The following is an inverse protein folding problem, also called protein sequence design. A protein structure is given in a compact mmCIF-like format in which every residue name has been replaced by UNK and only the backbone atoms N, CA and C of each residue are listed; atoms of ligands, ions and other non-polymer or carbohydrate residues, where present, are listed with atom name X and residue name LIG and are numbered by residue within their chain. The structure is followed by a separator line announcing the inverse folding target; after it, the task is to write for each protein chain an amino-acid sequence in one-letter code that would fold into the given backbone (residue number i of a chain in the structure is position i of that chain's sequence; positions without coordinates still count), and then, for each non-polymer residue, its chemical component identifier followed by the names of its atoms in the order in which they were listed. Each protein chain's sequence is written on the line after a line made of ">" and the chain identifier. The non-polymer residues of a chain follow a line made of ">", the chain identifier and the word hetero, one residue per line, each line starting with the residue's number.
data_IF_936072874060
#
_entry.id   IF_936072874060
#
_cell.length_a   1.000
_cell.length_b   1.000
_cell.length_c   1.000
_cell.angle_alpha   90.00
_cell.angle_beta   90.00
_cell.angle_gamma   90.00
#
_symmetry.space_group_name_H-M   'P 1'
#
loop_
_entity.id
_entity.type
_entity.pdbx_description
1 polymer ?
#
# COMPACT_ATOMS: atom_id res chain seq x y z
N UNK A 1 62.75 -29.45 -37.34
CA UNK A 1 61.54 -29.21 -37.47
C UNK A 1 60.74 -30.17 -35.88
N UNK A 2 59.98 -29.20 -35.09
CA UNK A 2 59.34 -30.13 -33.67
C UNK A 2 58.09 -29.42 -34.20
N UNK A 3 56.80 -30.82 -33.93
CA UNK A 3 55.57 -30.35 -33.90
C UNK A 3 54.97 -29.53 -32.87
N UNK A 4 53.95 -28.65 -32.60
CA UNK A 4 53.30 -27.73 -31.95
C UNK A 4 52.08 -28.80 -31.24
N UNK A 5 51.98 -29.22 -29.80
CA UNK A 5 51.22 -29.83 -29.09
C UNK A 5 49.59 -28.41 -29.19
N UNK A 6 48.64 -29.26 -29.36
CA UNK A 6 47.61 -28.67 -29.17
C UNK A 6 47.47 -28.32 -27.57
N UNK A 7 46.68 -27.04 -27.80
CA UNK A 7 46.01 -25.84 -26.52
C UNK A 7 44.83 -26.63 -26.38
N UNK A 8 44.31 -27.27 -25.33
CA UNK A 8 42.58 -27.27 -24.75
C UNK A 8 42.63 -25.47 -24.26
N UNK A 9 41.02 -25.21 -23.92
CA UNK A 9 40.60 -24.28 -23.31
C UNK A 9 40.07 -23.37 -24.12
N UNK A 10 38.74 -23.64 -24.65
CA UNK A 10 37.37 -22.73 -25.33
C UNK A 10 36.63 -23.70 -24.47
N UNK A 11 35.83 -23.68 -23.25
CA UNK A 11 35.04 -24.49 -22.95
C UNK A 11 34.66 -23.56 -21.75
N UNK A 12 34.61 -22.29 -21.51
CA UNK A 12 34.17 -21.05 -20.20
C UNK A 12 33.30 -20.36 -20.35
N UNK A 13 32.50 -20.05 -21.66
CA UNK A 13 31.51 -18.91 -22.07
C UNK A 13 29.84 -19.29 -22.24
N UNK A 14 29.81 -20.75 -21.76
CA UNK A 14 28.21 -21.26 -21.88
C UNK A 14 27.44 -21.17 -20.99
N UNK A 15 28.10 -21.62 -19.46
CA UNK A 15 27.29 -21.71 -18.56
C UNK A 15 27.20 -20.02 -17.35
N UNK A 16 27.76 -18.72 -18.19
CA UNK A 16 27.83 -17.69 -17.51
C UNK A 16 26.21 -17.40 -17.36
N UNK A 17 26.23 -17.55 -19.19
CA UNK A 17 24.57 -17.36 -19.48
C UNK A 17 23.33 -17.81 -19.04
N UNK A 18 23.74 -18.90 -18.61
CA UNK A 18 22.32 -19.84 -18.06
C UNK A 18 21.98 -19.54 -16.49
N UNK A 19 22.96 -18.97 -15.94
CA UNK A 19 22.79 -18.56 -14.45
C UNK A 19 22.13 -17.05 -14.71
N UNK A 20 22.48 -16.69 -15.55
CA UNK A 20 21.54 -15.42 -15.77
C UNK A 20 20.06 -15.11 -15.71
N UNK A 21 19.51 -16.32 -16.65
CA UNK A 21 18.29 -16.56 -16.80
C UNK A 21 17.35 -16.96 -15.76
N UNK A 22 18.00 -17.84 -14.55
CA UNK A 22 17.93 -18.65 -13.92
C UNK A 22 16.80 -17.61 -12.72
N UNK A 23 17.60 -16.27 -12.09
CA UNK A 23 17.10 -15.38 -11.64
C UNK A 23 16.22 -14.23 -11.41
N UNK A 24 15.68 -14.56 -13.04
CA UNK A 24 13.94 -14.16 -13.72
C UNK A 24 13.23 -15.01 -13.29
N UNK A 25 13.21 -16.35 -12.40
CA UNK A 25 12.06 -17.02 -12.49
C UNK A 25 11.43 -16.96 -10.69
N UNK A 26 12.18 -16.22 -9.66
CA UNK A 26 11.86 -16.04 -8.36
C UNK A 26 10.45 -15.06 -8.59
N UNK A 27 9.67 -15.70 -8.82
CA UNK A 27 8.51 -14.67 -8.56
C UNK A 27 7.86 -14.03 -7.40
N UNK A 28 8.59 -13.33 -6.46
CA UNK A 28 7.89 -12.27 -5.81
C UNK A 28 7.25 -11.46 -6.72
N UNK A 29 6.30 -10.84 -5.86
CA UNK A 29 5.29 -10.05 -6.70
C UNK A 29 6.13 -9.14 -7.11
N UNK A 30 5.82 -9.05 -8.73
CA UNK A 30 6.49 -7.78 -9.21
C UNK A 30 6.33 -6.66 -9.14
N UNK A 31 7.63 -5.77 -8.75
CA UNK A 31 7.35 -4.67 -8.16
C UNK A 31 6.27 -3.76 -8.79
N UNK A 32 6.23 -3.79 -10.02
CA UNK A 32 5.10 -2.53 -11.07
C UNK A 32 3.30 -3.18 -10.61
N UNK A 33 3.03 -4.59 -9.96
CA UNK A 33 2.01 -4.67 -9.65
C UNK A 33 1.29 -4.27 -8.09
N UNK A 34 1.87 -3.69 -7.65
CA UNK A 34 2.07 -2.74 -6.22
C UNK A 34 2.09 -1.51 -6.21
N UNK A 35 1.05 -0.97 -5.41
CA UNK A 35 1.01 0.22 -5.66
C UNK A 35 0.93 0.58 -3.87
N UNK A 36 1.75 1.23 -3.58
CA UNK A 36 1.88 1.61 -2.10
C UNK A 36 1.29 3.52 -2.02
N UNK A 37 0.27 3.45 -0.69
CA UNK A 37 -0.34 4.13 -0.46
C UNK A 37 0.25 4.94 0.58
N UNK A 38 0.53 6.35 0.75
CA UNK A 38 1.37 7.33 1.11
C UNK A 38 0.23 8.05 1.84
N UNK A 39 0.24 8.60 3.39
CA UNK A 39 -0.81 9.85 3.66
C UNK A 39 0.31 11.06 3.85
N UNK A 40 0.40 12.29 2.82
CA UNK A 40 1.54 13.21 2.89
C UNK A 40 1.15 13.73 4.14
N UNK A 41 0.38 13.90 5.11
CA UNK A 41 0.22 14.47 6.60
C UNK A 41 0.81 13.91 7.22
N UNK A 42 1.26 12.69 7.52
CA UNK A 42 2.02 11.91 8.32
C UNK A 42 3.64 11.82 7.71
N UNK A 43 4.78 12.54 8.45
CA UNK A 43 5.92 11.96 8.09
C UNK A 43 6.33 10.51 8.58
N UNK A 44 5.63 9.99 9.57
CA UNK A 44 5.90 8.52 9.76
C UNK A 44 5.02 7.64 8.23
N UNK A 45 4.16 7.55 7.87
CA UNK A 45 3.70 7.27 6.62
C UNK A 45 4.56 7.45 5.39
N UNK A 46 5.40 8.84 5.39
CA UNK A 46 5.66 9.00 4.07
C UNK A 46 6.97 7.82 4.13
N UNK A 47 7.52 8.59 5.30
CA UNK A 47 8.90 7.34 5.74
C UNK A 47 8.91 5.90 5.49
N UNK A 48 7.76 5.38 5.73
CA UNK A 48 7.44 3.92 5.82
C UNK A 48 7.02 3.63 4.39
N UNK A 49 6.47 4.68 3.11
CA UNK A 49 6.17 4.09 1.80
C UNK A 49 6.98 4.02 0.89
N UNK A 50 8.21 5.36 1.62
CA UNK A 50 9.32 5.47 0.56
C UNK A 50 10.50 4.26 0.77
N UNK A 51 10.33 3.91 2.66
CA UNK A 51 11.23 2.78 2.27
C UNK A 51 11.41 1.18 1.92
N UNK A 52 9.89 1.53 1.85
CA UNK A 52 9.42 0.29 1.19
C UNK A 52 9.20 0.25 -0.11
N UNK A 53 9.01 1.21 -0.80
CA UNK A 53 9.58 1.33 -1.61
C UNK A 53 10.51 1.48 -2.61
N UNK A 54 11.59 2.02 -1.84
CA UNK A 54 12.77 1.70 -2.33
C UNK A 54 13.42 0.32 -2.02
N UNK A 55 13.20 -0.23 -1.19
CA UNK A 55 13.63 -1.50 -0.62
C UNK A 55 12.87 -3.06 -1.57
N UNK A 56 12.02 -2.90 -2.22
CA UNK A 56 11.42 -3.62 -3.06
C UNK A 56 11.40 -3.36 -4.94
N UNK A 57 11.99 -1.36 -5.28
CA UNK A 57 11.70 -1.73 -6.54
C UNK A 57 10.64 -1.26 -6.81
N UNK A 58 9.65 -0.86 -6.12
CA UNK A 58 8.40 -0.28 -6.49
C UNK A 58 8.50 1.16 -7.48
N UNK A 59 7.99 1.16 -8.52
CA UNK A 59 8.18 2.81 -9.40
C UNK A 59 7.78 3.55 -9.08
N UNK A 60 8.22 5.27 -9.34
CA UNK A 60 7.59 5.87 -8.92
C UNK A 60 6.04 6.56 -9.16
N UNK A 61 5.88 6.40 -9.96
CA UNK A 61 3.71 5.95 -10.37
C UNK A 61 3.22 4.88 -9.81
N UNK A 62 3.98 4.09 -9.09
CA UNK A 62 3.03 3.14 -8.10
C UNK A 62 3.08 3.43 -6.74
N UNK A 63 3.54 5.07 -6.43
CA UNK A 63 2.94 5.37 -5.16
C UNK A 63 1.93 6.36 -5.18
N UNK A 64 1.28 5.81 -4.76
CA UNK A 64 -0.14 6.75 -4.54
C UNK A 64 0.12 7.63 -3.66
N UNK A 65 -0.41 9.39 -3.11
CA UNK A 65 -0.44 10.21 -1.88
C UNK A 65 -1.73 10.74 -1.87
N UNK A 66 -2.07 10.26 -0.89
CA UNK A 66 -3.59 11.42 -0.20
C UNK A 66 -2.98 11.83 0.83
N UNK A 67 -3.94 12.75 1.09
CA UNK A 67 -3.81 13.80 2.18
C UNK A 67 -5.24 13.60 3.67
N UNK A 68 -4.61 12.83 4.12
CA UNK A 68 -5.92 12.94 5.22
C UNK A 68 -5.54 13.41 6.95
N UNK A 69 -6.02 14.23 7.35
CA UNK A 69 -5.31 15.08 8.53
C UNK A 69 -5.14 14.28 9.39
N UNK A 70 -4.02 14.43 10.01
CA UNK A 70 -3.65 13.65 11.03
C UNK A 70 -3.92 14.39 12.48
N UNK A 71 -4.41 13.98 13.47
CA UNK A 71 -4.25 15.10 14.83
C UNK A 71 -2.99 15.08 15.34
N UNK A 72 -2.37 14.32 15.17
CA UNK A 72 -1.14 13.66 15.99
C UNK A 72 -0.31 13.17 14.27
N UNK A 73 0.97 13.70 13.85
CA UNK A 73 1.57 13.54 12.75
C UNK A 73 2.52 12.54 12.95
N UNK A 74 2.72 12.43 14.14
CA UNK A 74 3.77 11.06 14.78
C UNK A 74 3.17 9.84 15.27
N UNK A 75 1.45 9.80 14.82
CA UNK A 75 0.63 9.01 14.86
C UNK A 75 0.99 8.28 16.64
N UNK A 76 1.42 8.89 17.79
CA UNK A 76 1.13 8.15 18.88
C UNK A 76 -0.19 7.75 19.52
N UNK A 77 -1.24 8.06 19.04
CA UNK A 77 -2.54 7.70 19.31
C UNK A 77 -3.03 7.17 17.90
N UNK A 78 -4.25 6.62 18.04
CA UNK A 78 -5.08 5.37 17.22
C UNK A 78 -6.26 6.67 16.75
N UNK A 79 -6.25 7.90 17.11
CA UNK A 79 -7.15 8.94 16.40
C UNK A 79 -7.35 9.08 14.98
N UNK A 80 -6.55 8.52 14.42
CA UNK A 80 -5.96 8.65 12.74
C UNK A 80 -6.67 7.35 12.45
N UNK A 81 -6.57 6.08 12.88
CA UNK A 81 -7.28 4.93 12.44
C UNK A 81 -8.43 5.03 11.94
N UNK A 82 -9.75 5.54 12.72
CA UNK A 82 -10.84 6.23 11.88
C UNK A 82 -11.21 7.14 11.33
N UNK A 83 -12.44 6.82 10.08
CA UNK A 83 -12.52 8.14 8.76
C UNK A 83 -14.14 7.93 9.21
N UNK A 84 -14.80 9.21 8.92
CA UNK A 84 -16.02 9.39 8.44
C UNK A 84 -16.01 9.28 7.32
N UNK A 85 -17.91 8.53 6.56
CA UNK A 85 -18.07 8.53 5.32
C UNK A 85 -17.51 9.21 4.43
N UNK A 86 -17.44 10.54 4.24
CA UNK A 86 -17.52 11.28 3.35
C UNK A 86 -15.85 11.88 3.06
N UNK A 87 -15.24 12.20 4.48
CA UNK A 87 -14.01 11.54 4.35
C UNK A 87 -13.62 10.72 3.52
N UNK A 88 -13.84 9.55 4.20
CA UNK A 88 -13.45 8.42 3.32
C UNK A 88 -13.44 8.23 2.05
N UNK A 89 -14.43 8.66 1.25
CA UNK A 89 -14.61 8.96 -0.15
C UNK A 89 -13.59 10.14 -1.25
N UNK A 90 -13.88 11.48 -0.15
CA UNK A 90 -12.86 12.00 -0.87
C UNK A 90 -11.58 12.40 -0.78
N UNK A 91 -10.85 11.62 0.23
CA UNK A 91 -9.54 11.98 0.83
C UNK A 91 -8.90 10.54 0.87
N UNK A 92 -9.65 9.41 0.30
CA UNK A 92 -8.83 8.18 0.79
C UNK A 92 -9.13 7.36 -0.85
N UNK A 93 -10.57 7.22 -0.69
CA UNK A 93 -10.87 6.47 -2.16
C UNK A 93 -10.95 7.06 -3.40
N UNK A 94 -11.52 8.55 -4.08
CA UNK A 94 -11.20 9.20 -5.11
C UNK A 94 -9.33 9.32 -5.12
N UNK A 95 -8.94 9.98 -4.41
CA UNK A 95 -7.62 10.23 -4.57
C UNK A 95 -7.22 9.00 -5.42
N UNK A 96 -6.96 7.91 -4.56
CA UNK A 96 -6.35 6.65 -5.18
C UNK A 96 -7.44 6.00 -6.55
N UNK A 97 -8.09 6.15 -6.32
CA UNK A 97 -8.81 5.92 -8.15
C UNK A 97 -8.44 6.46 -9.23
N UNK A 98 -8.56 8.30 -9.03
CA UNK A 98 -7.89 8.73 -9.89
C UNK A 98 -6.59 8.78 -10.19
N UNK A 99 -5.83 8.39 -8.81
CA UNK A 99 -3.74 7.99 -9.29
C UNK A 99 -3.96 6.57 -9.92
N UNK A 100 -4.96 5.62 -9.81
CA UNK A 100 -4.97 4.39 -10.88
C UNK A 100 -4.98 4.89 -12.30
N UNK A 101 -6.36 5.62 -12.34
CA UNK A 101 -6.71 5.84 -13.96
C UNK A 101 -5.74 7.05 -14.22
N UNK A 102 -5.02 7.84 -13.72
CA UNK A 102 -4.38 9.11 -14.45
C UNK A 102 -2.84 8.27 -15.08
N UNK A 103 -2.24 7.18 -14.14
CA UNK A 103 -1.31 6.95 -14.40
C UNK A 103 -1.38 5.12 -15.08
N UNK A 104 -2.65 4.84 -15.68
CA UNK A 104 -2.93 3.42 -16.64
C UNK A 104 -2.79 2.31 -15.55
N UNK A 105 -2.96 2.29 -14.21
CA UNK A 105 -2.59 1.34 -13.13
C UNK A 105 -3.78 0.21 -13.02
N UNK A 106 -5.06 0.30 -13.31
CA UNK A 106 -6.39 -0.30 -12.54
C UNK A 106 -5.76 -1.82 -13.55
N UNK A 107 -5.25 -2.06 -14.08
CA UNK A 107 -5.08 -3.74 -14.52
C UNK A 107 -3.87 -3.87 -14.25
N UNK A 108 -2.77 -3.34 -13.96
CA UNK A 108 -1.57 -3.92 -13.71
C UNK A 108 -1.34 -3.96 -12.14
N UNK A 109 -2.15 -3.22 -11.60
CA UNK A 109 -2.01 -3.40 -10.24
C UNK A 109 -2.80 -4.50 -9.39
N UNK A 110 -2.14 -5.51 -8.55
CA UNK A 110 -3.02 -6.60 -8.07
C UNK A 110 -3.15 -6.68 -6.31
N UNK A 111 -2.21 -5.22 -6.01
CA UNK A 111 -1.63 -5.42 -4.30
C UNK A 111 -1.60 -3.61 -4.13
N UNK A 112 -2.62 -3.36 -3.56
CA UNK A 112 -2.52 -2.15 -2.48
C UNK A 112 -2.33 -2.25 -1.24
N UNK A 113 -0.98 -1.50 -1.28
CA UNK A 113 -0.13 -1.23 0.16
C UNK A 113 -0.50 -0.03 0.68
N UNK A 114 -0.92 -0.19 1.76
CA UNK A 114 -1.23 0.81 2.92
C UNK A 114 -0.35 0.90 3.87
N UNK A 115 -0.29 2.27 4.36
CA UNK A 115 1.02 2.75 5.15
C UNK A 115 0.09 3.59 6.59
N UNK A 116 1.32 3.10 7.89
CA UNK A 116 0.38 3.75 9.31
C UNK A 116 0.06 5.35 8.98
N UNK A 117 -0.65 5.57 9.33
CA UNK A 117 -1.17 7.01 9.12
C UNK A 117 -2.02 7.25 7.35
N UNK A 118 -2.71 5.94 7.31
CA UNK A 118 -3.71 5.69 6.23
C UNK A 118 -4.94 5.15 6.89
N UNK A 119 -5.94 5.80 7.35
CA UNK A 119 -7.48 5.03 8.34
C UNK A 119 -7.40 3.48 8.41
N UNK A 120 -7.96 2.73 8.98
CA UNK A 120 -8.32 1.39 8.99
C UNK A 120 -9.83 1.13 9.28
N UNK A 121 -10.39 2.11 9.85
CA UNK A 121 -12.17 2.17 10.15
C UNK A 121 -12.85 3.43 9.43
N UNK A 122 -13.65 3.06 8.61
CA UNK A 122 -14.74 3.41 8.26
C UNK A 122 -15.88 3.89 9.18
N UNK A 123 -15.72 4.85 9.83
CA UNK A 123 -17.13 5.34 11.11
C UNK A 123 -18.47 5.36 9.76
N UNK A 124 -19.83 5.01 10.50
CA UNK A 124 -20.77 5.26 9.87
C UNK A 124 -21.55 6.00 11.10
N UNK A 125 -22.77 6.95 11.02
CA UNK A 125 -23.50 7.66 11.66
C UNK A 125 -24.05 6.28 12.72
N UNK A 126 -24.10 6.82 13.79
CA UNK A 126 -25.12 5.76 15.08
C UNK A 126 -26.38 5.76 14.78
N UNK A 127 -26.60 5.08 14.34
CA UNK A 127 -28.05 4.10 13.96
C UNK A 127 -28.41 3.21 15.27
N UNK A 128 -29.43 2.92 15.52
CA UNK A 128 -30.05 2.28 16.23
C UNK A 128 -29.67 0.67 16.03
N UNK A 129 -29.50 -0.33 17.02
CA UNK A 129 -29.18 -1.51 17.15
C UNK A 129 -29.28 -2.24 15.94
N UNK A 130 -31.02 -2.67 15.90
CA UNK A 130 -31.32 -3.32 14.82
C UNK A 130 -31.26 -2.86 13.34
N UNK A 131 -30.78 -1.54 13.19
CA UNK A 131 -30.61 -1.12 12.18
C UNK A 131 -29.05 -1.30 11.79
N UNK A 132 -28.43 -0.90 12.70
CA UNK A 132 -26.84 -0.91 12.47
C UNK A 132 -26.71 -2.62 12.38
N UNK A 133 -27.45 -3.89 12.40
CA UNK A 133 -26.95 -4.79 12.48
C UNK A 133 -27.62 -5.26 10.95
N UNK A 134 -28.43 -4.64 10.04
CA UNK A 134 -29.25 -4.94 9.20
C UNK A 134 -28.20 -4.08 8.29
N UNK A 135 -27.92 -2.77 8.36
CA UNK A 135 -27.52 -1.77 7.11
C UNK A 135 -26.66 -0.65 7.56
N UNK A 136 -25.50 -1.17 8.47
CA UNK A 136 -24.70 -0.53 9.01
C UNK A 136 -23.57 -0.38 7.53
N UNK A 137 -23.33 1.26 7.87
CA UNK A 137 -22.55 1.89 6.72
C UNK A 137 -20.93 1.73 7.40
N UNK A 138 -20.61 1.17 8.69
CA UNK A 138 -19.63 0.85 9.08
C UNK A 138 -18.70 -0.34 8.44
N UNK A 139 -17.05 0.09 8.14
CA UNK A 139 -16.90 -0.72 7.20
C UNK A 139 -15.38 -0.86 7.48
N UNK A 140 -14.63 -1.61 6.39
CA UNK A 140 -13.06 -1.57 6.93
C UNK A 140 -12.29 -0.87 5.79
N UNK A 141 -11.54 0.10 6.09
CA UNK A 141 -10.62 0.54 4.62
C UNK A 141 -10.02 -0.69 3.85
N UNK A 142 -9.50 -1.67 4.41
CA UNK A 142 -9.28 -2.68 3.65
C UNK A 142 -10.18 -3.29 2.63
N UNK A 143 -11.39 -3.46 3.49
CA UNK A 143 -12.29 -4.44 2.53
C UNK A 143 -13.27 -3.60 1.57
N UNK A 144 -13.25 -1.83 1.85
CA UNK A 144 -13.53 -1.15 0.80
C UNK A 144 -12.27 -0.39 -0.33
N UNK A 145 -11.32 -1.14 -0.20
CA UNK A 145 -10.10 -0.39 -1.38
C UNK A 145 -10.11 -1.87 -1.73
N UNK A 146 -10.24 -3.23 -1.40
CA UNK A 146 -10.09 -4.40 -2.39
C UNK A 146 -11.17 -4.42 -3.07
N UNK A 147 -12.84 -3.29 -2.79
CA UNK A 147 -13.48 -3.76 -3.98
C UNK A 147 -13.28 -2.14 -5.16
N UNK A 148 -12.41 -1.39 -4.94
CA UNK A 148 -12.37 -0.28 -5.45
C UNK A 148 -12.85 -0.51 -7.22
N UNK A 149 -13.55 0.19 -7.70
CA UNK A 149 -13.37 0.28 -9.46
C UNK A 149 -14.47 -0.93 -9.71
N UNK A 150 -14.80 -1.79 -8.88
CA UNK A 150 -16.19 -2.59 -9.17
C UNK A 150 -17.43 -2.35 -9.38
N UNK A 151 -18.48 -3.08 -9.52
CA UNK A 151 -19.59 -2.83 -9.32
C UNK A 151 -20.54 -2.55 -7.74
N UNK A 152 -19.65 -3.06 -6.79
CA UNK A 152 -19.64 -2.86 -5.57
C UNK A 152 -18.45 -1.66 -4.77
N UNK A 153 -18.26 -1.09 -5.40
CA UNK A 153 -17.45 0.14 -4.99
C UNK A 153 -18.27 0.75 -4.02
N UNK A 154 -17.76 1.50 -2.71
CA UNK A 154 -18.55 2.12 -1.74
C UNK A 154 -19.40 1.46 -0.78
N UNK A 155 -19.51 -0.10 -1.34
CA UNK A 155 -20.52 -1.37 -0.53
C UNK A 155 -19.50 -1.29 1.12
N UNK A 156 -20.07 -1.40 2.02
CA UNK A 156 -19.61 -1.54 3.36
C UNK A 156 -19.01 -3.08 3.49
N UNK A 157 -17.83 -2.94 3.45
CA UNK A 157 -17.07 -4.54 3.90
C UNK A 157 -17.48 -5.47 2.96
N UNK A 158 -17.26 -6.42 3.23
CA UNK A 158 -17.30 -7.63 1.55
C UNK A 158 -18.31 -9.06 1.76
N UNK A 159 -19.32 -8.45 2.73
CA UNK A 159 -19.51 -9.65 3.61
C UNK A 159 -20.89 -10.11 2.82
N UNK A 160 -21.28 -10.03 1.86
CA UNK A 160 -22.36 -10.57 0.67
C UNK A 160 -21.84 -11.07 -0.61
N UNK A 161 -20.34 -11.21 -0.94
CA UNK A 161 -19.91 -12.29 -2.08
C UNK A 161 -19.23 -12.87 -1.33
N UNK A 162 -19.10 -14.25 -2.24
CA UNK A 162 -17.94 -14.92 -2.19
C UNK A 162 -16.82 -14.41 -2.52
N UNK A 163 -15.45 -14.78 -2.50
CA UNK A 163 -14.03 -14.19 -3.04
C UNK A 163 -13.81 -14.77 -4.65
N UNK A 164 -14.06 -14.33 -5.41
CA UNK A 164 -14.04 -14.87 -6.50
C UNK A 164 -12.67 -15.50 -7.25
N UNK A 165 -11.49 -15.47 -6.26
CA UNK A 165 -10.24 -16.32 -6.29
C UNK A 165 -10.51 -17.37 -5.78
N UNK A 166 -11.39 -17.79 -4.49
CA UNK A 166 -11.56 -19.20 -4.17
C UNK A 166 -11.36 -20.55 -4.70
N UNK A 167 -10.82 -21.64 -4.63
CA UNK A 167 -10.11 -22.07 -5.19
C UNK A 167 -10.12 -22.27 -6.61
N UNK A 168 -9.60 -21.02 -7.44
CA UNK A 168 -9.35 -20.71 -8.72
C UNK A 168 -7.98 -21.13 -9.13
N UNK A 169 -7.73 -21.47 -10.05
CA UNK A 169 -6.14 -22.06 -10.52
C UNK A 169 -5.54 -21.12 -11.20
N UNK A 170 -6.45 -19.93 -11.38
CA UNK A 170 -6.05 -18.66 -12.59
C UNK A 170 -4.99 -18.09 -11.59
N UNK A 171 -4.67 -17.26 -12.63
CA UNK A 171 -3.35 -15.95 -12.07
C UNK A 171 -4.46 -14.85 -11.54
N UNK A 172 -4.16 -14.18 -10.66
CA UNK A 172 -4.91 -12.91 -10.04
C UNK A 172 -5.12 -11.97 -11.50
N UNK A 173 -3.80 -12.29 -12.14
CA UNK A 173 -4.15 -10.68 -13.39
C UNK A 173 -4.59 -11.39 -14.22
N UNK A 174 -4.85 -12.82 -14.75
CA UNK A 174 -5.49 -13.31 -15.84
C UNK A 174 -6.96 -13.45 -15.71
N UNK A 175 -7.29 -13.64 -14.46
CA UNK A 175 -8.67 -13.53 -13.68
C UNK A 175 -9.21 -11.84 -13.87
N UNK A 176 -8.20 -10.94 -13.35
CA UNK A 176 -8.63 -9.40 -13.98
C UNK A 176 -8.77 -9.15 -15.17
N UNK A 177 -7.88 -9.61 -15.96
CA UNK A 177 -7.86 -8.93 -17.32
C UNK A 177 -9.20 -9.37 -18.44
N UNK A 178 -9.41 -10.92 -17.85
CA UNK A 178 -10.19 -11.49 -18.68
C UNK A 178 -11.55 -11.00 -18.10
N UNK A 179 -12.14 -10.55 -17.10
CA UNK A 179 -13.33 -10.35 -16.57
C UNK A 179 -13.70 -9.00 -16.07
N UNK A 180 -14.49 -8.37 -16.63
CA UNK A 180 -15.35 -6.64 -16.38
C UNK A 180 -15.51 -6.50 -14.63
N UNK A 181 -16.05 -5.81 -14.49
CA UNK A 181 -15.82 -5.25 -13.27
C UNK A 181 -17.18 -5.94 -12.68
N UNK A 182 -18.46 -6.35 -13.40
CA UNK A 182 -19.23 -7.38 -12.22
C UNK A 182 -18.80 -8.59 -12.45
N UNK A 183 -17.40 -9.03 -12.71
CA UNK A 183 -17.08 -10.20 -11.93
C UNK A 183 -16.20 -9.80 -10.38
N UNK A 184 -16.31 -8.69 -9.83
CA UNK A 184 -15.58 -8.10 -8.81
C UNK A 184 -14.45 -8.56 -8.61
N UNK A 185 -13.30 -8.39 -9.53
CA UNK A 185 -12.32 -8.71 -9.12
C UNK A 185 -11.55 -7.90 -7.98
N UNK A 186 -10.93 -8.61 -6.84
CA UNK A 186 -10.65 -7.66 -5.73
C UNK A 186 -9.16 -7.38 -5.65
N UNK A 187 -8.84 -6.08 -5.32
CA UNK A 187 -7.37 -5.81 -4.94
C UNK A 187 -7.05 -7.04 -3.46
N UNK A 188 -5.61 -7.65 -3.36
CA UNK A 188 -5.36 -7.90 -2.45
C UNK A 188 -5.16 -6.15 -1.91
N UNK A 189 -5.32 -6.39 -0.30
CA UNK A 189 -5.08 -5.32 0.86
C UNK A 189 -4.02 -5.59 1.74
N UNK A 190 -2.92 -5.10 1.60
CA UNK A 190 -2.24 -4.90 3.08
C UNK A 190 -1.41 -3.92 3.51
N UNK A 191 -1.30 -3.70 5.03
CA UNK A 191 -0.65 -2.59 5.76
C UNK A 191 0.87 -2.83 6.21
N UNK A 192 1.24 -1.82 5.79
CA UNK A 192 2.63 -1.82 6.45
C UNK A 192 2.51 -1.10 7.98
N UNK A 193 2.74 -1.56 8.79
CA UNK A 193 2.78 -0.73 10.42
C UNK A 193 3.80 -0.90 10.66
N UNK A 194 5.00 -1.48 10.45
CA UNK A 194 6.25 -1.76 10.29
C UNK A 194 7.09 -2.29 11.84
N UNK A 195 8.08 -2.88 11.73
CA UNK A 195 8.56 -3.39 13.53
C UNK A 195 9.30 -2.10 13.58
N UNK A 196 8.97 -1.50 14.64
CA UNK A 196 9.83 -0.66 15.79
C UNK A 196 10.82 -0.88 16.35
N UNK A 197 11.86 -0.73 15.69
CA UNK A 197 13.27 -1.14 16.88
C UNK A 197 14.30 0.19 15.93
N UNK A 198 14.72 1.40 16.42
CA UNK A 198 16.16 1.52 15.57
C UNK A 198 17.10 0.05 15.77
N UNK A 199 17.59 -0.43 15.14
CA UNK A 199 18.49 -0.98 14.87
C UNK A 199 19.44 -0.98 13.91
N UNK A 200 20.82 -1.26 14.13
CA UNK A 200 22.21 -0.86 13.07
C UNK A 200 21.82 -1.99 12.58
N UNK A 201 20.93 -3.02 12.58
CA UNK A 201 20.93 -4.43 11.86
C UNK A 201 21.00 -4.27 10.14
N UNK A 202 20.96 -5.21 9.02
CA UNK A 202 20.37 -5.50 8.11
C UNK A 202 19.12 -5.38 7.83
N UNK A 203 18.37 -4.22 7.69
CA UNK A 203 16.84 -4.01 7.57
C UNK A 203 16.38 -3.38 8.09
N UNK A 204 16.76 -2.89 9.15
CA UNK A 204 16.58 -1.37 9.57
C UNK A 204 16.22 -0.46 8.89
N UNK A 205 15.46 0.34 9.07
CA UNK A 205 15.07 2.18 8.14
C UNK A 205 15.96 2.53 8.33
N UNK A 206 16.59 3.47 7.01
CA UNK A 206 17.68 4.05 6.48
C UNK A 206 17.58 5.25 7.78
N UNK A 207 19.01 5.73 8.10
CA UNK A 207 19.29 7.30 9.19
C UNK A 207 18.40 8.04 8.48
N UNK A 208 17.93 8.52 7.34
CA UNK A 208 17.27 9.86 6.90
C UNK A 208 15.33 9.51 7.41
N UNK A 209 15.19 8.30 7.35
CA UNK A 209 13.98 7.73 7.75
C UNK A 209 13.37 7.68 9.22
N UNK A 210 14.53 6.87 9.96
CA UNK A 210 14.64 6.84 11.35
C UNK A 210 14.29 8.75 11.45
N UNK A 211 15.46 9.45 11.33
CA UNK A 211 15.31 10.86 11.80
C UNK A 211 14.37 11.25 11.57
N UNK A 212 13.42 11.41 10.48
CA UNK A 212 12.13 12.07 10.26
C UNK A 212 11.01 11.15 11.00
N UNK A 213 10.98 9.68 11.66
CA UNK A 213 10.47 9.49 12.25
C UNK A 213 11.04 10.15 13.86
N UNK A 214 11.80 9.89 14.18
CA UNK A 214 12.52 10.53 15.62
C UNK A 214 12.25 12.12 15.33
N UNK A 215 11.90 12.50 14.67
CA UNK A 215 11.91 14.52 14.63
C UNK A 215 10.30 14.40 14.13
N UNK A 216 9.48 13.17 13.85
CA UNK A 216 8.02 13.24 13.91
C UNK A 216 7.83 12.96 15.88
N UNK A 217 8.37 12.40 16.37
CA UNK A 217 8.36 12.01 17.29
C UNK A 217 8.47 12.95 18.73
N UNK A 218 9.79 13.83 18.32
CA UNK A 218 10.26 15.15 19.24
C UNK A 218 9.50 16.57 19.17
N UNK A 219 8.81 16.66 18.12
CA UNK A 219 8.35 17.26 18.48
C UNK A 219 7.28 17.60 19.61
N UNK A 220 7.51 18.95 20.47
CA UNK A 220 6.53 18.79 21.69
C UNK A 220 5.06 19.19 21.17
N UNK A 221 4.48 18.91 21.75
CA UNK A 221 2.51 19.62 22.20
C UNK A 221 2.27 20.78 22.04
N UNK A 222 3.11 21.67 21.87
CA UNK A 222 3.56 23.20 22.24
C UNK A 222 3.02 23.90 21.30
N UNK A 223 3.03 23.86 20.10
CA UNK A 223 1.91 24.61 18.77
C UNK A 223 0.41 24.74 19.24
N UNK A 224 -0.15 23.72 20.00
CA UNK A 224 -1.66 23.69 20.33
C UNK A 224 -2.21 24.83 21.32
N UNK A 225 -0.90 25.58 21.87
CA UNK A 225 -1.25 26.30 22.92
C UNK A 225 -0.83 27.91 22.94
N UNK A 226 -0.68 27.99 21.44
CA UNK A 226 -0.72 29.38 20.70
C UNK A 226 -1.15 30.08 19.58
N UNK A 227 -2.60 29.47 19.37
CA UNK A 227 -3.89 30.17 18.91
C UNK A 227 -5.13 30.08 20.06
N UNK A 228 -5.52 30.66 20.78
CA UNK A 228 -6.22 31.75 20.40
C UNK A 228 -6.29 32.55 21.62
N UNK A 229 -6.24 33.64 21.46
CA UNK A 229 -6.54 35.20 22.64
C UNK A 229 -6.78 35.95 21.85
N UNK A 230 -8.24 36.02 21.31
CA UNK A 230 -8.78 36.84 20.82
C UNK A 230 -9.10 37.98 22.60
N UNK A 231 -8.75 38.80 22.20
CA UNK A 231 -8.72 40.17 23.13
C UNK A 231 -9.26 40.57 22.11
N UNK A 232 -10.63 41.32 22.38
CA UNK A 232 -11.40 42.25 21.72
C UNK A 232 -12.54 42.16 21.24
#
# INVERSE_FOLDING_TARGET
>A
MPRPLPTPIARACACALACAVLAAACGGDAPERVLVVVNVESPVSVAIGEWYAQRRGIPARNVARIAVGVADPALRTDAHETIDRERWRTLVRDPIAAHLDRSGLRDAIEVIVTTKGVPLRIDAERVALDVRLRDSLQASVDAELMLLGTTLDEAPGVARTPNPYFRSRERFRDFRARRGADALPRYLVARLTGPIAASDAPGALPASVRALVEAAEARPEADAARAWVLDG
#
